data_IF_681642305635
#
_entry.id   IF_681642305635
#
_cell.length_a   1.000
_cell.length_b   1.000
_cell.length_c   1.000
_cell.angle_alpha   90.00
_cell.angle_beta   90.00
_cell.angle_gamma   90.00
#
_symmetry.space_group_name_H-M   'P 1'
#
loop_
_entity.id
_entity.type
_entity.pdbx_description
1 polymer ?
#
# COMPACT_ATOMS: atom_id res chain seq x y z
N UNK A 1 18.66 -55.68 -24.15
CA UNK A 1 18.32 -56.33 -23.06
C UNK A 1 18.99 -55.58 -21.78
N UNK A 2 18.06 -54.87 -21.04
CA UNK A 2 18.25 -55.04 -19.46
C UNK A 2 17.78 -53.17 -19.31
N UNK A 3 16.94 -52.79 -19.22
CA UNK A 3 15.99 -52.56 -17.42
C UNK A 3 15.78 -50.94 -17.37
N UNK A 4 15.20 -50.57 -17.32
CA UNK A 4 14.97 -49.15 -16.59
C UNK A 4 14.32 -49.44 -15.28
N UNK A 5 15.28 -49.10 -14.28
CA UNK A 5 14.48 -49.02 -12.60
C UNK A 5 14.34 -47.67 -13.03
N UNK A 6 12.74 -47.50 -12.50
CA UNK A 6 12.53 -45.76 -12.36
C UNK A 6 12.53 -46.23 -10.28
N UNK A 7 13.36 -45.53 -9.96
CA UNK A 7 14.05 -45.43 -8.60
C UNK A 7 12.01 -44.30 -8.27
N UNK A 8 11.50 -44.46 -7.15
CA UNK A 8 10.47 -44.31 -7.08
C UNK A 8 10.63 -43.60 -5.29
N UNK A 9 10.83 -42.38 -5.64
CA UNK A 9 11.28 -41.16 -4.65
C UNK A 9 9.72 -41.38 -3.21
N UNK A 10 9.71 -42.57 -2.60
CA UNK A 10 9.07 -42.40 -1.06
C UNK A 10 9.96 -41.39 -0.34
N UNK A 11 8.68 -40.39 -0.13
CA UNK A 11 8.53 -39.34 1.00
C UNK A 11 8.30 -39.89 2.23
N UNK A 12 9.36 -39.89 3.26
CA UNK A 12 9.15 -40.89 4.92
C UNK A 12 8.41 -39.34 5.12
N UNK A 13 7.39 -39.66 5.53
CA UNK A 13 6.77 -38.59 6.70
C UNK A 13 7.38 -39.11 7.89
N UNK A 14 8.06 -37.99 8.80
CA UNK A 14 8.52 -38.75 10.09
C UNK A 14 7.82 -38.16 11.00
N UNK A 15 6.99 -39.44 11.23
CA UNK A 15 6.15 -39.20 12.75
C UNK A 15 6.42 -39.29 13.60
N UNK A 16 7.41 -39.04 14.29
CA UNK A 16 7.89 -39.50 15.75
C UNK A 16 8.79 -38.13 16.44
N UNK A 17 8.67 -37.48 16.35
CA UNK A 17 9.40 -36.34 17.30
C UNK A 17 7.93 -34.86 17.52
N UNK A 18 6.88 -35.63 18.07
CA UNK A 18 6.17 -34.13 18.73
C UNK A 18 6.24 -34.49 20.37
N UNK A 19 7.65 -33.56 20.74
CA UNK A 19 7.95 -33.07 22.19
C UNK A 19 8.42 -31.33 21.99
N UNK A 20 7.53 -30.69 22.03
CA UNK A 20 8.12 -29.09 22.15
C UNK A 20 8.40 -28.53 20.29
N UNK A 21 7.47 -28.73 19.45
CA UNK A 21 7.35 -27.89 18.28
C UNK A 21 6.54 -26.64 19.30
N UNK A 22 6.94 -25.30 19.16
CA UNK A 22 6.40 -24.19 19.08
C UNK A 22 5.26 -24.34 17.87
N UNK A 23 3.66 -24.04 18.30
CA UNK A 23 2.85 -23.86 16.94
C UNK A 23 3.66 -22.38 16.15
N UNK A 24 4.03 -23.17 14.60
CA UNK A 24 4.55 -22.25 13.46
C UNK A 24 3.24 -22.06 13.17
N UNK A 25 2.99 -20.60 12.91
CA UNK A 25 1.88 -19.51 12.56
C UNK A 25 1.68 -20.47 11.18
N UNK A 26 0.52 -21.60 11.10
CA UNK A 26 0.31 -22.21 9.85
C UNK A 26 -0.47 -20.54 8.57
N UNK A 27 0.31 -20.48 7.97
CA UNK A 27 -0.44 -19.52 6.87
C UNK A 27 -1.73 -20.05 6.07
N UNK A 28 -2.58 -19.09 5.74
CA UNK A 28 -4.16 -19.31 5.29
C UNK A 28 -4.70 -18.34 4.20
N UNK A 29 -5.48 -18.87 3.54
CA UNK A 29 -5.71 -17.84 2.71
C UNK A 29 -7.22 -17.39 3.09
N UNK A 30 -7.11 -16.38 3.74
CA UNK A 30 -7.76 -15.55 4.80
C UNK A 30 -7.88 -13.93 4.21
N UNK A 31 -8.88 -13.44 3.71
CA UNK A 31 -8.94 -11.96 3.69
C UNK A 31 -9.78 -11.37 4.24
N UNK A 32 -9.85 -10.26 4.79
CA UNK A 32 -10.82 -9.50 5.35
C UNK A 32 -11.71 -8.90 4.15
N UNK A 33 -13.07 -8.75 4.57
CA UNK A 33 -14.09 -8.01 3.72
C UNK A 33 -15.26 -7.37 4.68
N UNK A 34 -16.72 -6.29 3.81
CA UNK A 34 -17.49 -5.85 4.37
C UNK A 34 -18.48 -6.17 3.96
N UNK A 35 -19.42 -6.75 4.30
CA UNK A 35 -21.17 -7.16 4.17
C UNK A 35 -21.86 -6.22 4.53
N UNK A 36 -22.45 -5.80 3.97
CA UNK A 36 -23.76 -5.05 3.76
C UNK A 36 -25.05 -5.79 4.88
N UNK A 37 -25.70 -5.38 5.79
CA UNK A 37 -26.21 -6.24 6.45
C UNK A 37 -27.68 -5.09 6.65
N UNK A 38 -27.79 -4.30 5.90
CA UNK A 38 -29.52 -3.72 5.67
C UNK A 38 -29.22 -3.77 4.36
N UNK A 39 -30.03 -3.76 3.60
CA UNK A 39 -30.90 -3.45 2.00
C UNK A 39 -31.11 -2.03 1.59
N UNK A 40 -30.25 -0.99 1.54
CA UNK A 40 -30.73 0.50 1.46
C UNK A 40 -30.19 1.50 2.31
N UNK A 41 -29.29 0.49 3.12
CA UNK A 41 -28.43 1.62 4.03
C UNK A 41 -26.74 1.54 4.58
N UNK A 42 -26.07 2.57 4.17
CA UNK A 42 -24.62 2.35 4.41
C UNK A 42 -23.71 1.92 5.35
N UNK A 43 -24.55 0.92 6.31
CA UNK A 43 -24.01 0.38 7.79
C UNK A 43 -23.22 -0.96 6.90
N UNK A 44 -21.94 -1.00 6.87
CA UNK A 44 -21.23 -2.34 7.03
C UNK A 44 -20.48 -3.14 7.98
N UNK A 45 -20.71 -3.84 7.98
CA UNK A 45 -19.68 -4.95 8.86
C UNK A 45 -18.77 -5.78 8.21
N UNK A 46 -17.25 -5.45 9.44
CA UNK A 46 -16.66 -6.75 8.89
C UNK A 46 -16.44 -7.94 9.01
N UNK A 47 -15.99 -8.94 8.33
CA UNK A 47 -16.07 -9.79 8.12
C UNK A 47 -14.88 -10.83 7.94
N UNK A 48 -14.30 -11.93 8.46
CA UNK A 48 -13.00 -12.43 8.18
C UNK A 48 -13.20 -14.05 7.36
N UNK A 49 -13.00 -13.91 5.80
CA UNK A 49 -13.23 -14.82 5.33
C UNK A 49 -11.93 -15.91 5.30
N UNK A 50 -12.67 -17.26 4.80
CA UNK A 50 -11.53 -18.26 4.64
C UNK A 50 -11.69 -18.36 2.97
N UNK A 51 -10.91 -18.39 2.18
CA UNK A 51 -10.87 -19.11 0.64
C UNK A 51 -10.54 -20.17 0.80
N UNK A 52 -11.37 -21.12 0.48
CA UNK A 52 -11.43 -23.02 0.52
C UNK A 52 -11.49 -23.47 -0.99
N UNK A 53 -11.05 -23.68 -1.42
CA UNK A 53 -10.86 -24.54 -2.64
C UNK A 53 -11.19 -26.21 -2.07
N UNK A 54 -11.85 -26.51 -1.07
CA UNK A 54 -11.99 -27.34 -0.68
C UNK A 54 -13.42 -27.44 -0.30
N UNK A 55 -13.95 -26.29 -0.22
CA UNK A 55 -15.53 -26.36 -0.61
C UNK A 55 -16.18 -25.89 -1.57
N UNK A 56 -17.14 -27.13 -2.00
CA UNK A 56 -18.01 -26.84 -3.39
C UNK A 56 -18.81 -25.41 -3.58
N UNK A 57 -19.32 -24.52 -2.26
CA UNK A 57 -20.36 -23.60 -2.32
C UNK A 57 -19.38 -22.37 -1.34
N UNK A 58 -19.77 -21.39 -1.49
CA UNK A 58 -19.78 -20.52 -0.40
C UNK A 58 -20.85 -20.10 1.00
N UNK A 59 -20.21 -20.07 1.96
CA UNK A 59 -21.01 -20.19 3.23
C UNK A 59 -21.08 -18.89 3.74
N UNK A 60 -21.59 -18.15 4.86
CA UNK A 60 -21.93 -17.20 5.64
C UNK A 60 -22.65 -17.70 6.89
N UNK A 61 -22.00 -16.88 8.46
CA UNK A 61 -22.56 -17.14 9.42
C UNK A 61 -24.10 -16.54 9.31
N UNK A 62 -25.16 -16.62 10.21
CA UNK A 62 -26.32 -16.83 10.77
C UNK A 62 -26.43 -15.16 11.02
N UNK A 63 -25.48 -14.89 11.85
CA UNK A 63 -25.48 -13.41 12.67
C UNK A 63 -25.01 -12.55 11.97
N UNK A 64 -24.38 -12.65 10.69
CA UNK A 64 -24.35 -11.53 9.78
C UNK A 64 -25.24 -11.30 8.81
N UNK A 65 -26.28 -12.27 8.71
CA UNK A 65 -27.52 -12.34 7.38
C UNK A 65 -29.24 -12.20 8.34
N UNK A 66 -28.83 -11.73 9.79
CA UNK A 66 -30.14 -12.02 10.45
C UNK A 66 -31.40 -10.87 9.92
N UNK A 67 -31.10 -9.50 9.06
CA UNK A 67 -32.00 -8.53 8.65
C UNK A 67 -31.90 -8.56 7.09
N UNK A 68 -31.39 -9.47 6.60
CA UNK A 68 -31.38 -10.37 4.66
C UNK A 68 -32.78 -10.92 4.50
N UNK A 69 -33.24 -11.03 3.65
CA UNK A 69 -34.36 -12.05 3.18
C UNK A 69 -33.30 -13.23 2.91
N UNK A 70 -34.16 -14.72 3.66
CA UNK A 70 -33.80 -16.37 4.01
C UNK A 70 -34.21 -16.42 2.82
N UNK A 71 -34.16 -17.73 2.17
CA UNK A 71 -34.52 -18.51 0.98
C UNK A 71 -34.49 -19.78 1.73
N UNK A 72 -35.98 -20.20 1.99
CA UNK A 72 -35.36 -22.08 2.30
C UNK A 72 -34.90 -22.57 1.36
N UNK A 73 -34.12 -23.87 2.10
CA UNK A 73 -33.21 -24.63 0.63
C UNK A 73 -32.89 -25.98 1.73
N UNK A 74 -32.70 -26.85 0.27
CA UNK A 74 -32.74 -28.30 0.88
C UNK A 74 -31.82 -28.65 2.25
N UNK A 75 -32.17 -29.20 3.30
CA UNK A 75 -30.61 -29.33 4.29
C UNK A 75 -29.99 -30.21 3.54
N UNK A 76 -28.80 -29.26 3.59
CA UNK A 76 -27.10 -30.55 3.60
C UNK A 76 -26.38 -29.86 4.17
N UNK A 77 -25.31 -31.04 4.27
CA UNK A 77 -24.05 -30.89 5.66
C UNK A 77 -23.02 -30.89 4.40
N UNK A 78 -22.09 -29.84 5.06
CA UNK A 78 -21.16 -29.90 3.73
C UNK A 78 -19.64 -30.22 4.79
N UNK A 79 -18.56 -30.77 4.39
CA UNK A 79 -16.91 -31.07 5.07
C UNK A 79 -16.66 -29.86 4.26
N UNK A 80 -16.49 -29.37 5.35
CA UNK A 80 -14.94 -27.65 4.83
C UNK A 80 -13.87 -28.06 5.45
N UNK A 81 -12.79 -27.29 5.28
CA UNK A 81 -11.66 -26.68 5.89
C UNK A 81 -11.99 -26.44 7.51
N UNK A 82 -12.86 -26.22 7.71
CA UNK A 82 -13.61 -25.45 8.90
C UNK A 82 -14.69 -26.37 9.46
N UNK A 83 -14.66 -27.70 9.36
CA UNK A 83 -15.54 -28.41 9.67
C UNK A 83 -16.66 -28.67 9.41
N UNK A 84 -18.02 -29.28 9.34
CA UNK A 84 -19.07 -29.76 9.19
C UNK A 84 -19.78 -28.64 9.09
N UNK A 85 -20.82 -28.05 8.42
CA UNK A 85 -21.65 -26.69 8.59
C UNK A 85 -22.84 -27.88 7.76
N UNK A 86 -24.22 -27.41 8.29
CA UNK A 86 -25.40 -28.10 8.73
C UNK A 86 -25.97 -26.45 7.89
N UNK A 87 -26.79 -26.71 6.71
CA UNK A 87 -26.91 -25.36 5.88
C UNK A 87 -29.20 -26.05 5.31
N UNK A 88 -29.28 -24.93 5.80
CA UNK A 88 -31.02 -25.35 5.29
C UNK A 88 -31.68 -23.61 4.86
N UNK A 89 -31.06 -22.85 4.79
CA UNK A 89 -31.27 -21.58 4.04
C UNK A 89 -30.74 -20.90 3.17
N UNK A 90 -30.58 -20.08 2.07
CA UNK A 90 -29.70 -18.80 1.07
C UNK A 90 -30.11 -17.83 1.33
N UNK A 91 -29.19 -17.03 1.43
CA UNK A 91 -29.26 -14.93 0.82
C UNK A 91 -28.59 -14.81 -0.09
N UNK A 92 -29.22 -14.03 -0.91
CA UNK A 92 -28.24 -12.86 -1.83
C UNK A 92 -27.58 -12.09 -0.85
N UNK A 93 -26.51 -11.72 -0.80
CA UNK A 93 -25.90 -10.78 -0.14
C UNK A 93 -24.59 -9.87 -0.80
N UNK A 94 -24.79 -8.64 -0.69
CA UNK A 94 -23.37 -7.72 -1.07
C UNK A 94 -22.48 -7.36 -0.11
N UNK A 95 -21.45 -7.60 -0.75
CA UNK A 95 -20.22 -7.69 0.02
C UNK A 95 -18.96 -6.82 -0.99
N UNK A 96 -18.03 -6.88 -0.03
CA UNK A 96 -16.80 -6.36 -0.93
C UNK A 96 -15.43 -7.36 -0.48
N UNK A 97 -14.23 -6.70 -0.92
CA UNK A 97 -12.82 -7.17 -0.64
C UNK A 97 -12.05 -6.41 -0.92
N UNK A 98 -12.19 -5.53 0.09
CA UNK A 98 -11.41 -4.07 0.13
C UNK A 98 -9.93 -3.76 0.04
N UNK A 99 -9.30 -5.32 0.66
CA UNK A 99 -7.60 -5.66 0.25
C UNK A 99 -7.37 -5.91 -1.22
N UNK A 100 -8.26 -5.87 -2.13
CA UNK A 100 -8.36 -6.24 -3.62
C UNK A 100 -8.76 -4.67 -4.10
N UNK A 101 -9.76 -4.43 -4.26
CA UNK A 101 -10.49 -3.41 -4.69
C UNK A 101 -11.45 -2.55 -3.55
N UNK A 102 -11.16 -1.44 -3.09
CA UNK A 102 -11.67 -0.61 -2.13
C UNK A 102 -13.71 -0.70 -2.61
N UNK A 103 -13.83 -0.47 -3.42
CA UNK A 103 -14.77 0.52 -4.60
C UNK A 103 -15.49 -1.10 -5.13
N UNK A 104 -15.17 -2.03 -5.78
CA UNK A 104 -15.94 -3.48 -6.07
C UNK A 104 -16.97 -3.96 -5.00
N UNK A 105 -18.43 -4.36 -5.21
CA UNK A 105 -19.28 -4.85 -5.13
C UNK A 105 -19.49 -6.18 -5.47
N UNK A 106 -19.47 -7.09 -4.80
CA UNK A 106 -19.36 -8.31 -5.10
C UNK A 106 -21.24 -8.77 -4.85
N UNK A 107 -21.90 -9.18 -5.31
CA UNK A 107 -23.21 -9.59 -4.86
C UNK A 107 -23.01 -11.32 -5.70
N UNK A 108 -23.41 -12.22 -4.61
CA UNK A 108 -23.89 -13.16 -4.32
C UNK A 108 -24.85 -14.13 -3.76
N UNK A 109 -25.12 -15.16 -4.09
CA UNK A 109 -26.19 -16.11 -3.19
C UNK A 109 -25.23 -17.64 -2.24
N UNK A 110 -25.62 -16.96 -1.03
CA UNK A 110 -24.44 -18.04 -0.24
C UNK A 110 -25.36 -18.64 0.50
N UNK A 111 -24.96 -19.99 1.04
CA UNK A 111 -25.66 -20.62 1.90
C UNK A 111 -25.42 -20.21 3.55
N UNK A 112 -26.50 -20.63 4.28
CA UNK A 112 -26.50 -19.79 5.55
C UNK A 112 -26.60 -21.54 6.61
N UNK A 113 -25.66 -20.24 7.64
CA UNK A 113 -25.53 -21.72 8.10
C UNK A 113 -24.92 -21.43 9.69
N UNK A 114 -24.87 -22.17 10.97
CA UNK A 114 -24.03 -22.33 11.94
C UNK A 114 -22.42 -23.11 11.84
N UNK A 115 -21.41 -21.66 11.57
CA UNK A 115 -20.09 -22.13 11.53
C UNK A 115 -19.86 -21.75 13.19
N UNK A 116 -20.69 -23.26 13.83
CA UNK A 116 -20.36 -23.00 15.49
C UNK A 116 -18.41 -23.76 15.26
N UNK A 117 -17.92 -23.18 16.37
CA UNK A 117 -16.29 -23.22 16.32
C UNK A 117 -15.52 -23.08 15.55
N UNK A 118 -15.78 -22.08 14.39
CA UNK A 118 -14.64 -21.30 13.11
C UNK A 118 -14.63 -20.40 13.43
N UNK A 119 -13.10 -20.18 13.32
CA UNK A 119 -12.75 -18.64 13.11
C UNK A 119 -12.51 -17.59 12.40
N UNK A 120 -14.20 -17.96 11.30
CA UNK A 120 -14.45 -17.54 10.46
C UNK A 120 -15.98 -17.00 10.32
N UNK A 121 -16.50 -16.08 9.13
CA UNK A 121 -17.03 -15.62 9.20
C UNK A 121 -18.12 -15.82 8.31
N UNK A 122 -16.86 -16.18 7.10
CA UNK A 122 -17.45 -16.67 5.98
C UNK A 122 -16.73 -17.25 5.48
N UNK A 123 -17.29 -18.30 4.40
CA UNK A 123 -16.15 -19.10 3.29
C UNK A 123 -16.70 -19.08 2.43
N UNK A 124 -15.53 -18.83 1.18
CA UNK A 124 -15.83 -18.02 0.09
C UNK A 124 -15.69 -19.42 -0.77
N UNK A 125 -16.43 -20.52 -1.62
CA UNK A 125 -15.95 -21.88 -2.18
C UNK A 125 -15.57 -21.90 -3.26
N UNK A 126 -15.41 -23.11 -4.23
CA UNK A 126 -15.23 -23.17 -5.42
C UNK A 126 -15.49 -22.18 -6.72
N UNK A 127 -17.26 -22.17 -6.38
CA UNK A 127 -18.33 -21.74 -6.93
C UNK A 127 -18.08 -20.24 -7.01
N UNK A 128 -17.55 -19.24 -6.18
CA UNK A 128 -17.09 -18.28 -6.22
C UNK A 128 -15.86 -17.82 -6.36
N UNK A 129 -14.62 -18.52 -5.97
CA UNK A 129 -13.80 -18.51 -6.57
C UNK A 129 -13.66 -18.59 -7.70
N UNK A 130 -14.12 -19.72 -8.74
CA UNK A 130 -13.86 -19.89 -9.87
C UNK A 130 -14.73 -18.52 -10.87
N UNK A 131 -15.83 -18.08 -10.50
CA UNK A 131 -16.13 -17.29 -11.17
C UNK A 131 -15.08 -15.56 -10.97
N UNK A 132 -14.54 -15.59 -9.87
CA UNK A 132 -14.55 -14.00 -9.49
C UNK A 132 -12.33 -14.25 -9.86
N UNK A 133 -12.06 -15.87 -10.32
CA UNK A 133 -10.89 -15.92 -11.30
C UNK A 133 -10.06 -15.73 -9.87
N UNK A 134 -10.30 -15.98 -8.73
CA UNK A 134 -8.96 -15.79 -7.67
C UNK A 134 -8.29 -16.84 -7.95
N UNK A 135 -6.83 -16.78 -7.68
CA UNK A 135 -5.44 -17.60 -7.68
C UNK A 135 -5.09 -17.56 -6.28
N UNK A 136 -5.27 -19.14 -5.26
CA UNK A 136 -4.42 -19.23 -3.73
C UNK A 136 -2.71 -20.05 -4.25
N UNK A 137 -2.28 -19.44 -4.04
CA UNK A 137 -0.51 -19.53 -4.70
C UNK A 137 0.01 -19.58 -3.66
N UNK A 138 0.05 -21.01 -2.94
CA UNK A 138 0.85 -21.32 -1.84
C UNK A 138 2.40 -21.37 -2.05
N UNK A 139 3.14 -21.33 -3.03
CA UNK A 139 4.21 -21.51 -3.51
C UNK A 139 4.92 -19.69 -2.85
N UNK A 140 4.27 -18.91 -3.03
CA UNK A 140 4.65 -17.71 -2.51
C UNK A 140 4.26 -17.12 -1.15
N UNK A 141 2.87 -17.90 -1.18
CA UNK A 141 2.17 -17.73 0.25
C UNK A 141 1.20 -16.27 -0.06
N UNK A 142 0.47 -16.54 -1.39
CA UNK A 142 0.19 -15.12 -1.22
C UNK A 142 -1.43 -15.34 -2.37
N UNK A 143 -2.32 -14.28 -2.35
CA UNK A 143 -3.78 -14.44 -2.98
C UNK A 143 -3.92 -13.37 -3.89
N UNK A 144 -3.89 -14.02 -5.24
CA UNK A 144 -4.04 -13.35 -6.70
C UNK A 144 -5.65 -13.17 -6.80
N UNK A 145 -6.29 -11.77 -7.18
CA UNK A 145 -7.44 -11.60 -7.65
C UNK A 145 -7.31 -10.21 -8.65
N UNK A 146 -7.36 -10.50 -10.11
CA UNK A 146 -7.45 -9.56 -11.48
C UNK A 146 -5.91 -9.29 -11.43
N UNK A 147 -5.62 -8.01 -11.08
CA UNK A 147 -4.12 -7.36 -11.02
C UNK A 147 -3.70 -7.15 -9.57
N UNK A 148 -4.33 -7.41 -8.33
CA UNK A 148 -4.53 -7.35 -7.46
C UNK A 148 -3.66 -8.55 -6.06
N UNK A 149 -2.68 -8.28 -6.23
CA UNK A 149 -1.99 -9.52 -4.76
C UNK A 149 -1.64 -9.27 -3.37
N UNK A 150 -2.59 -10.26 -2.57
CA UNK A 150 -2.53 -9.98 -0.65
C UNK A 150 -1.44 -11.07 -0.36
N UNK A 151 -0.97 -10.96 0.90
CA UNK A 151 -0.21 -12.27 1.33
C UNK A 151 -1.55 -13.23 2.31
N UNK A 152 -1.17 -14.49 2.11
CA UNK A 152 -1.82 -15.32 3.48
C UNK A 152 -1.36 -15.18 4.51
N UNK A 153 -2.37 -15.04 5.81
CA UNK A 153 -2.73 -14.32 7.13
C UNK A 153 -2.54 -16.22 7.56
N UNK A 154 -1.64 -15.69 9.21
CA UNK A 154 -1.73 -16.53 10.45
C UNK A 154 -3.67 -16.51 10.60
N UNK A 155 -4.20 -17.71 11.18
CA UNK A 155 -5.26 -18.32 11.31
C UNK A 155 -5.80 -17.38 12.16
N UNK A 156 -4.91 -16.83 13.30
CA UNK A 156 -5.39 -16.27 14.74
C UNK A 156 -5.32 -14.41 13.76
N UNK A 157 -4.98 -14.15 12.67
CA UNK A 157 -5.32 -12.86 12.50
C UNK A 157 -6.95 -12.29 12.64
N UNK A 158 -6.57 -10.67 13.21
CA UNK A 158 -8.35 -10.35 13.53
C UNK A 158 -8.53 -9.47 12.03
N UNK A 159 -9.63 -8.65 12.40
CA UNK A 159 -9.92 -7.98 11.35
C UNK A 159 -9.65 -6.68 11.67
N UNK A 160 -9.02 -6.09 13.12
CA UNK A 160 -8.10 -5.22 13.65
C UNK A 160 -6.88 -5.19 12.67
N UNK A 161 -6.05 -6.01 11.91
CA UNK A 161 -4.54 -6.44 11.25
C UNK A 161 -5.44 -6.09 9.93
N UNK A 162 -6.85 -6.06 9.64
CA UNK A 162 -6.79 -5.27 8.39
C UNK A 162 -7.45 -3.89 8.30
N UNK A 163 -8.21 -3.18 9.50
CA UNK A 163 -8.82 -2.18 9.76
C UNK A 163 -7.21 -0.96 9.59
N UNK A 164 -6.05 -1.10 9.73
CA UNK A 164 -5.14 -0.51 9.81
C UNK A 164 -4.29 0.00 7.84
N UNK A 165 -5.26 -0.82 7.02
CA UNK A 165 -5.08 -0.82 6.15
C UNK A 165 -6.14 -0.42 4.96
N UNK A 166 -7.56 -0.08 5.96
CA UNK A 166 -8.71 -0.30 4.89
C UNK A 166 -9.59 1.12 5.12
N UNK A 167 -9.14 1.52 6.35
CA UNK A 167 -10.02 2.82 7.28
C UNK A 167 -10.18 4.12 6.82
N UNK A 168 -8.83 4.36 6.67
CA UNK A 168 -8.33 5.51 5.91
C UNK A 168 -8.67 5.84 4.27
N UNK A 169 -9.18 6.10 3.73
CA UNK A 169 -9.22 6.43 2.34
C UNK A 169 -7.64 7.08 1.75
N UNK A 170 -7.10 7.95 3.12
CA UNK A 170 -6.14 8.52 2.71
C UNK A 170 -4.58 6.73 2.90
N UNK A 171 -5.10 6.22 3.42
CA UNK A 171 -4.05 4.93 3.46
C UNK A 171 -4.28 4.32 1.94
N UNK A 172 -5.20 3.87 1.99
CA UNK A 172 -5.20 3.30 0.18
C UNK A 172 -4.86 4.11 -0.96
N UNK A 173 -5.36 5.47 -0.72
CA UNK A 173 -4.20 6.57 -1.76
C UNK A 173 -2.72 6.16 -1.66
N UNK A 174 -2.70 6.28 -0.53
CA UNK A 174 -0.86 6.14 0.06
C UNK A 174 -0.33 4.44 -0.34
N UNK A 175 -1.39 3.73 0.05
CA UNK A 175 -0.56 2.66 -0.93
C UNK A 175 -0.51 2.42 -2.52
N UNK A 176 -1.43 3.25 -3.27
CA UNK A 176 -1.25 3.37 -4.86
C UNK A 176 -0.24 4.44 -4.47
N UNK A 177 0.27 5.42 -3.94
CA UNK A 177 1.13 6.25 -4.25
C UNK A 177 2.61 5.59 -3.76
N UNK A 178 2.28 4.63 -2.92
CA UNK A 178 3.49 3.89 -2.34
C UNK A 178 4.01 3.08 -4.51
N UNK A 179 3.35 2.66 -4.81
CA UNK A 179 3.16 2.03 -5.99
C UNK A 179 4.14 2.76 -6.98
N UNK A 180 3.32 4.31 -6.67
CA UNK A 180 3.97 5.20 -7.92
C UNK A 180 5.34 5.90 -7.42
N UNK A 181 5.65 5.89 -6.36
CA UNK A 181 6.93 6.71 -5.85
C UNK A 181 7.78 5.12 -6.12
N UNK A 182 7.96 3.89 -5.37
CA UNK A 182 8.91 2.80 -5.51
C UNK A 182 8.98 2.54 -7.55
N UNK A 183 8.20 2.60 -8.06
CA UNK A 183 8.30 2.19 -9.32
C UNK A 183 8.88 3.42 -10.20
N UNK A 184 9.09 4.84 -10.01
CA UNK A 184 9.87 5.55 -10.71
C UNK A 184 11.26 5.27 -10.92
N UNK A 185 11.83 5.37 -11.99
CA UNK A 185 13.46 5.07 -12.10
C UNK A 185 13.72 6.59 -11.98
N UNK A 186 14.52 7.27 -11.12
CA UNK A 186 15.17 8.32 -10.73
C UNK A 186 16.60 8.64 -11.60
N UNK A 187 15.89 9.42 -13.18
CA UNK A 187 16.91 9.67 -13.99
C UNK A 187 16.79 11.06 -14.14
N UNK A 188 17.92 12.13 -14.74
CA UNK A 188 17.94 13.41 -14.69
C UNK A 188 16.77 13.62 -16.25
N UNK A 189 15.67 14.96 -16.04
CA UNK A 189 15.16 14.65 -17.22
C UNK A 189 15.66 15.60 -18.21
N UNK A 190 15.36 14.97 -19.36
CA UNK A 190 15.73 15.98 -20.74
C UNK A 190 14.09 17.23 -20.30
N UNK A 191 14.74 18.00 -20.01
CA UNK A 191 13.88 19.46 -19.94
C UNK A 191 13.12 19.92 -21.50
N UNK A 192 14.29 19.31 -22.36
CA UNK A 192 13.73 20.17 -24.02
C UNK A 192 12.77 19.09 -24.81
N UNK A 193 12.98 17.54 -24.28
CA UNK A 193 11.64 17.06 -24.50
C UNK A 193 10.50 17.45 -23.70
N UNK A 194 10.95 17.40 -22.28
CA UNK A 194 9.67 17.85 -22.01
C UNK A 194 8.50 18.93 -22.40
N UNK A 195 9.32 20.18 -22.95
CA UNK A 195 8.77 21.04 -23.10
C UNK A 195 7.97 20.96 -24.60
N UNK A 196 8.92 20.23 -25.21
CA UNK A 196 8.54 20.04 -26.41
C UNK A 196 6.99 18.86 -26.40
N UNK A 197 7.00 17.76 -25.41
CA UNK A 197 6.34 17.09 -24.97
C UNK A 197 4.78 17.63 -24.87
N UNK A 198 4.47 18.84 -24.44
CA UNK A 198 3.35 19.84 -24.12
C UNK A 198 2.34 20.52 -25.00
N UNK A 199 1.68 19.48 -25.52
CA UNK A 199 1.16 19.71 -27.10
C UNK A 199 -0.35 20.61 -26.93
N UNK A 200 -1.03 20.93 -25.63
CA UNK A 200 -1.68 21.89 -25.45
C UNK A 200 -1.36 23.35 -25.58
N UNK A 201 0.24 23.91 -25.75
CA UNK A 201 1.08 24.71 -25.53
C UNK A 201 1.70 25.16 -26.81
N UNK A 202 1.29 26.06 -27.57
CA UNK A 202 1.96 27.04 -28.79
C UNK A 202 3.35 26.82 -28.39
N UNK A 203 3.91 26.87 -29.73
CA UNK A 203 5.64 27.07 -29.94
C UNK A 203 5.92 28.08 -28.97
N UNK A 204 5.32 29.04 -28.75
CA UNK A 204 6.22 30.55 -27.98
C UNK A 204 5.93 30.19 -26.65
N UNK A 205 4.51 29.76 -26.02
CA UNK A 205 4.39 28.83 -24.77
C UNK A 205 5.38 27.68 -24.36
N UNK A 206 5.73 27.27 -25.18
CA UNK A 206 6.73 26.01 -24.94
C UNK A 206 8.06 26.64 -24.72
N UNK A 207 8.17 27.57 -25.33
CA UNK A 207 9.99 27.86 -25.43
C UNK A 207 9.89 28.60 -23.94
N UNK A 208 9.03 29.32 -23.24
CA UNK A 208 8.64 30.32 -22.54
C UNK A 208 9.18 29.53 -21.04
N UNK A 209 8.16 28.26 -21.49
CA UNK A 209 8.30 27.09 -20.16
C UNK A 209 9.50 26.64 -20.37
N UNK A 210 9.97 26.06 -21.48
CA UNK A 210 11.35 25.65 -21.16
C UNK A 210 12.63 27.08 -20.94
N UNK A 211 12.56 27.94 -21.16
CA UNK A 211 13.35 28.77 -20.35
C UNK A 211 12.99 28.76 -18.90
N UNK A 212 12.23 29.01 -18.34
CA UNK A 212 11.75 28.49 -16.86
C UNK A 212 12.04 27.12 -16.40
N UNK A 213 12.14 25.94 -16.93
CA UNK A 213 12.22 24.85 -17.00
C UNK A 213 13.92 24.88 -16.46
N UNK A 214 14.55 25.39 -17.50
CA UNK A 214 16.12 25.51 -17.66
C UNK A 214 16.83 26.65 -16.10
N UNK A 215 16.13 27.63 -16.11
CA UNK A 215 16.35 28.46 -14.90
C UNK A 215 16.24 27.55 -13.78
N UNK A 216 15.26 26.49 -13.56
CA UNK A 216 15.59 25.18 -12.29
C UNK A 216 15.89 23.84 -12.45
N UNK A 217 16.36 24.09 -13.27
CA UNK A 217 17.37 22.45 -13.93
C UNK A 217 17.44 22.02 -12.70
N UNK A 218 18.20 22.56 -11.75
CA UNK A 218 18.43 21.43 -10.45
C UNK A 218 17.48 20.72 -9.77
N UNK A 219 16.28 21.38 -9.41
CA UNK A 219 14.83 20.62 -9.76
C UNK A 219 14.57 19.29 -9.83
N UNK A 220 15.24 18.85 -10.87
CA UNK A 220 14.71 18.09 -11.90
C UNK A 220 15.99 16.88 -12.43
N UNK A 221 16.71 17.12 -11.82
CA UNK A 221 18.34 16.39 -12.05
C UNK A 221 17.92 14.94 -11.49
N UNK A 222 16.88 14.44 -11.17
CA UNK A 222 16.45 13.19 -10.55
C UNK A 222 17.23 12.83 -9.36
N UNK A 223 18.03 13.35 -8.61
CA UNK A 223 18.42 12.95 -7.18
C UNK A 223 17.46 13.08 -6.19
N UNK A 224 17.84 12.56 -5.45
CA UNK A 224 16.98 12.50 -3.96
C UNK A 224 17.36 14.23 -2.69
N UNK A 225 15.89 14.53 -2.93
CA UNK A 225 16.63 16.28 -2.00
C UNK A 225 16.79 15.78 -0.74
N UNK A 226 16.69 16.88 0.23
CA UNK A 226 16.71 16.97 1.77
C UNK A 226 16.12 18.57 1.93
N UNK A 227 14.87 18.19 3.00
CA UNK A 227 14.05 19.17 3.32
C UNK A 227 14.92 20.36 4.20
N UNK A 228 15.04 21.82 3.87
CA UNK A 228 15.70 22.39 4.68
C UNK A 228 14.80 22.39 5.75
N UNK A 229 15.26 22.18 6.97
CA UNK A 229 14.71 22.44 8.21
C UNK A 229 14.67 21.25 9.36
N UNK A 230 14.15 21.23 10.42
CA UNK A 230 14.32 20.41 11.51
C UNK A 230 13.80 18.90 11.01
N UNK A 231 14.56 18.21 12.01
CA UNK A 231 14.62 16.59 11.37
C UNK A 231 13.36 16.46 12.28
N UNK A 232 12.58 15.32 11.65
CA UNK A 232 11.40 14.75 12.43
C UNK A 232 11.57 14.10 13.37
N UNK A 233 10.93 14.39 14.69
CA UNK A 233 11.11 13.31 15.49
C UNK A 233 9.58 12.57 15.51
N UNK A 234 9.82 10.99 16.01
CA UNK A 234 8.64 10.33 16.42
C UNK A 234 8.54 9.92 17.61
N UNK A 235 7.12 10.73 17.98
CA UNK A 235 6.81 11.12 19.45
C UNK A 235 6.19 9.04 19.81
N UNK A 236 6.80 8.55 20.63
CA UNK A 236 6.17 7.14 21.15
C UNK A 236 4.96 7.43 22.05
N UNK A 237 4.44 6.24 22.40
CA UNK A 237 3.17 6.22 23.81
C UNK A 237 3.93 6.06 24.91
N UNK A 238 3.11 6.68 26.01
CA UNK A 238 4.34 6.20 27.23
C UNK A 238 4.52 4.72 27.75
N UNK A 239 3.78 4.29 27.28
CA UNK A 239 3.50 2.23 27.23
C UNK A 239 3.99 1.74 26.08
N UNK A 240 4.74 2.47 25.30
CA UNK A 240 5.71 1.72 23.92
C UNK A 240 7.41 1.00 24.52
N UNK A 241 7.35 -0.03 24.23
CA UNK A 241 8.39 -1.18 24.27
C UNK A 241 8.59 -1.66 22.50
N UNK A 242 9.60 -1.53 23.05
CA UNK A 242 10.17 -1.54 21.77
C UNK A 242 10.11 -3.39 20.65
N UNK A 243 10.45 -3.47 19.48
CA UNK A 243 9.61 -4.48 19.14
C UNK A 243 10.09 -4.99 17.64
N UNK A 244 11.19 -6.10 18.42
CA UNK A 244 12.06 -6.81 16.83
C UNK A 244 11.58 -8.14 16.41
N UNK A 245 11.34 -8.10 15.38
CA UNK A 245 10.75 -8.98 14.42
C UNK A 245 12.12 -9.79 14.06
N UNK A 246 11.54 -10.96 13.19
CA UNK A 246 12.51 -11.95 12.13
C UNK A 246 12.05 -11.35 10.91
N UNK A 247 13.44 -11.34 10.13
CA UNK A 247 13.49 -11.26 8.99
C UNK A 247 12.40 -12.14 8.08
N UNK A 248 11.57 -11.77 7.24
CA UNK A 248 10.97 -12.58 6.34
C UNK A 248 11.82 -13.16 4.96
N UNK A 249 11.51 -14.86 5.05
CA UNK A 249 11.98 -15.02 3.75
C UNK A 249 12.26 -14.89 2.50
N UNK A 250 13.05 -14.43 1.45
CA UNK A 250 12.93 -13.77 0.64
C UNK A 250 13.02 -15.31 -0.48
N UNK A 251 12.76 -15.33 -1.36
CA UNK A 251 12.66 -15.52 -2.41
C UNK A 251 13.89 -15.85 -3.45
N UNK A 252 14.75 -16.84 -3.69
CA UNK A 252 15.79 -17.03 -4.15
C UNK A 252 16.04 -15.73 -5.18
N UNK A 253 15.44 -16.65 -6.36
CA UNK A 253 14.98 -15.30 -7.70
C UNK A 253 15.00 -13.71 -6.87
N UNK A 254 14.31 -13.34 -6.16
CA UNK A 254 14.39 -12.17 -5.73
C UNK A 254 15.63 -11.33 -5.03
N UNK A 255 16.58 -12.13 -4.66
CA UNK A 255 17.34 -11.48 -3.54
C UNK A 255 18.27 -10.83 -4.24
N UNK A 256 18.95 -11.22 -4.77
CA UNK A 256 19.78 -10.61 -5.72
C UNK A 256 19.36 -8.97 -6.10
N UNK A 257 18.49 -8.91 -6.76
CA UNK A 257 17.18 -7.47 -7.43
C UNK A 257 17.19 -6.84 -6.24
N UNK A 258 16.38 -7.44 -4.88
CA UNK A 258 16.26 -6.82 -3.51
C UNK A 258 17.60 -6.36 -3.16
N UNK A 259 18.49 -7.07 -3.16
CA UNK A 259 20.01 -6.29 -2.65
C UNK A 259 20.36 -5.02 -3.22
N UNK A 260 20.66 -5.62 -4.72
CA UNK A 260 20.91 -3.93 -5.61
C UNK A 260 20.36 -2.90 -5.41
N UNK A 261 18.41 -3.24 -4.75
CA UNK A 261 17.79 -1.87 -4.54
C UNK A 261 18.15 -1.79 -3.05
N UNK A 262 18.42 -2.09 -1.82
CA UNK A 262 18.58 -2.21 -0.92
C UNK A 262 20.62 -1.02 -0.86
N UNK A 263 21.07 -1.64 -1.70
CA UNK A 263 22.21 -0.91 -1.75
C UNK A 263 22.00 0.41 -2.32
N UNK A 264 21.37 0.45 -3.34
CA UNK A 264 20.69 1.81 -3.65
C UNK A 264 20.06 2.74 -3.15
N UNK A 265 19.46 2.58 -1.66
CA UNK A 265 18.97 3.08 -1.16
C UNK A 265 19.74 3.39 -0.38
N UNK A 266 21.27 2.65 0.03
CA UNK A 266 22.10 3.16 0.90
C UNK A 266 22.99 4.30 0.28
N UNK A 267 22.93 4.15 -0.69
CA UNK A 267 23.34 5.19 -1.45
C UNK A 267 23.12 5.90 -1.99
N UNK A 268 22.24 6.45 -2.07
CA UNK A 268 21.06 7.78 -1.66
C UNK A 268 20.89 8.60 -0.03
N UNK A 269 21.29 7.87 0.82
CA UNK A 269 21.21 7.72 1.95
C UNK A 269 20.04 8.03 2.98
N UNK A 270 18.94 6.91 2.17
CA UNK A 270 17.97 6.90 2.74
C UNK A 270 17.89 5.75 3.70
N UNK A 271 18.98 4.49 3.53
CA UNK A 271 19.21 3.80 4.43
C UNK A 271 20.36 3.84 5.26
N UNK A 272 20.71 3.35 5.84
CA UNK A 272 21.87 3.18 6.79
C UNK A 272 22.26 1.39 7.39
N UNK A 273 23.23 1.01 7.29
CA UNK A 273 23.14 -0.39 7.65
C UNK A 273 23.69 -0.40 9.24
N UNK A 274 23.04 -1.20 9.98
CA UNK A 274 23.71 -0.94 11.66
C UNK A 274 23.75 -2.59 12.03
N UNK A 275 24.07 -2.82 13.09
CA UNK A 275 25.07 -3.73 13.82
C UNK A 275 23.46 -4.35 14.88
N UNK A 276 23.24 -3.98 15.41
CA UNK A 276 22.44 -3.16 17.06
C UNK A 276 21.53 -2.37 17.09
N UNK A 277 19.87 -3.04 16.93
CA UNK A 277 19.16 -2.36 17.47
C UNK A 277 17.62 -3.57 18.14
N UNK A 278 17.33 -2.20 18.89
CA UNK A 278 16.01 -2.88 19.77
C UNK A 278 14.76 -3.38 18.93
N UNK A 279 14.60 -2.21 17.71
CA UNK A 279 13.76 -1.88 17.04
C UNK A 279 14.31 -2.60 15.67
N UNK A 280 13.45 -3.76 15.23
CA UNK A 280 13.44 -4.44 14.09
C UNK A 280 11.84 -4.55 13.22
N UNK A 281 11.38 -3.64 12.31
CA UNK A 281 10.55 -3.85 11.44
C UNK A 281 10.67 -5.24 10.18
N UNK A 282 10.07 -6.33 10.34
CA UNK A 282 10.42 -6.77 9.01
C UNK A 282 9.66 -6.41 7.67
N UNK A 283 10.44 -6.93 6.68
CA UNK A 283 10.51 -6.32 5.11
C UNK A 283 10.39 -7.48 4.45
N UNK A 284 8.96 -7.17 3.67
CA UNK A 284 8.49 -7.93 2.38
C UNK A 284 8.99 -7.60 1.04
N UNK A 285 8.78 -8.32 0.25
CA UNK A 285 8.94 -7.75 -1.84
C UNK A 285 7.76 -8.27 -1.86
N UNK A 286 7.51 -7.46 -3.11
CA UNK A 286 6.56 -7.91 -3.97
C UNK A 286 6.70 -7.78 -5.13
N UNK A 287 7.21 -9.07 -6.38
CA UNK A 287 7.43 -8.61 -7.30
C UNK A 287 6.76 -8.26 -8.37
N UNK A 288 7.53 -6.88 -9.65
CA UNK A 288 6.90 -6.44 -10.39
C UNK A 288 6.81 -7.49 -12.05
N UNK A 289 6.02 -6.77 -12.63
CA UNK A 289 5.84 -7.62 -14.05
C UNK A 289 7.15 -7.34 -14.65
N UNK A 290 7.56 -6.34 -14.27
CA UNK A 290 8.61 -5.68 -15.27
C UNK A 290 10.35 -6.79 -14.32
N UNK A 291 9.91 -7.41 -13.80
CA UNK A 291 11.39 -8.53 -12.89
C UNK A 291 12.10 -7.67 -12.11
N UNK A 292 11.41 -6.09 -11.98
CA UNK A 292 12.11 -5.32 -10.43
C UNK A 292 10.64 -6.07 -9.14
N UNK A 293 11.75 -5.52 -7.89
CA UNK A 293 10.41 -5.83 -6.67
C UNK A 293 10.52 -4.65 -5.86
N UNK A 294 9.18 -4.72 -4.88
CA UNK A 294 8.73 -3.44 -4.20
C UNK A 294 9.32 -4.06 -3.11
N UNK A 295 9.47 -3.26 -2.05
CA UNK A 295 10.41 -3.10 -1.47
C UNK A 295 9.55 -2.68 -0.19
N UNK A 296 9.06 -3.34 0.95
CA UNK A 296 7.84 -2.65 1.95
C UNK A 296 8.64 -3.03 3.17
N UNK A 297 8.29 -2.00 3.98
CA UNK A 297 9.28 -2.13 5.37
C UNK A 297 7.22 -1.99 6.11
N UNK A 298 7.37 -3.38 7.18
CA UNK A 298 6.08 -3.37 7.84
C UNK A 298 6.54 -2.58 9.10
N UNK A 299 6.19 -1.78 9.15
CA UNK A 299 5.73 -0.94 9.96
C UNK A 299 4.08 -0.85 11.45
N UNK A 300 3.72 -2.04 10.79
CA UNK A 300 2.37 -2.12 11.95
C UNK A 300 2.70 -2.10 13.32
N UNK A 301 3.57 -2.75 13.45
CA UNK A 301 4.20 -2.55 15.16
C UNK A 301 4.39 -1.91 15.72
N UNK A 302 5.53 -1.23 15.46
CA UNK A 302 5.88 0.61 15.14
C UNK A 302 4.70 1.31 15.42
N UNK A 303 3.95 1.39 14.21
CA UNK A 303 2.41 2.08 14.30
C UNK A 303 1.69 2.45 15.61
N UNK A 304 1.35 0.80 16.35
CA UNK A 304 0.34 1.09 17.16
C UNK A 304 1.39 1.67 18.57
N UNK A 305 2.86 1.79 18.66
CA UNK A 305 3.46 2.54 19.61
C UNK A 305 3.82 4.21 19.00
N UNK A 306 3.31 4.39 17.90
CA UNK A 306 3.29 6.02 17.92
C UNK A 306 2.32 6.30 18.03
N UNK A 307 2.32 7.85 18.71
CA UNK A 307 1.24 8.67 18.93
C UNK A 307 0.79 9.92 17.71
N UNK A 308 -0.17 9.29 17.45
CA UNK A 308 -0.52 9.99 16.28
C UNK A 308 -1.13 11.18 16.50
N UNK A 309 -0.75 11.97 15.22
CA UNK A 309 -0.75 13.36 14.80
C UNK A 309 -1.27 13.69 13.81
N UNK A 310 -3.04 13.52 13.70
CA UNK A 310 -3.60 13.61 12.56
C UNK A 310 -3.45 15.33 11.77
N UNK A 311 -3.27 15.11 10.60
CA UNK A 311 -3.19 16.91 9.99
C UNK A 311 -4.26 16.53 9.01
N UNK A 312 -5.46 17.56 8.99
CA UNK A 312 -6.29 17.52 7.85
C UNK A 312 -5.80 17.30 6.64
N UNK A 313 -6.13 16.35 5.72
CA UNK A 313 -5.74 16.22 4.40
C UNK A 313 -6.71 16.46 3.76
N UNK A 314 -7.16 17.14 2.73
CA UNK A 314 -8.34 17.80 1.98
C UNK A 314 -8.59 16.51 1.32
N UNK A 315 -10.37 16.63 1.21
CA UNK A 315 -10.37 15.20 -0.22
C UNK A 315 -10.23 15.48 -1.57
N UNK A 316 -10.06 14.53 -1.87
CA UNK A 316 -9.60 14.74 -3.85
C UNK A 316 -11.10 16.01 -4.44
N UNK A 317 -12.38 15.34 -3.94
CA UNK A 317 -13.05 15.78 -4.23
C UNK A 317 -13.70 17.48 -4.04
N UNK A 318 -13.35 17.41 -2.60
CA UNK A 318 -13.32 18.94 -2.28
C UNK A 318 -12.46 19.98 -2.85
N UNK A 319 -11.19 19.75 -3.45
CA UNK A 319 -9.90 20.11 -4.30
C UNK A 319 -10.75 20.33 -5.50
N UNK A 320 -11.32 19.45 -6.30
CA UNK A 320 -12.03 19.64 -7.59
C UNK A 320 -13.26 20.25 -8.03
N UNK A 321 -14.02 20.21 -6.69
CA UNK A 321 -15.08 21.26 -6.66
C UNK A 321 -14.48 23.00 -6.55
N UNK A 322 -13.13 22.96 -6.24
CA UNK A 322 -12.75 24.81 -6.45
C UNK A 322 -11.76 24.92 -8.14
N UNK A 323 -11.90 23.74 -8.90
CA UNK A 323 -11.00 24.03 -10.02
C UNK A 323 -12.53 24.79 -10.72
N UNK A 324 -13.32 26.11 -10.74
CA UNK A 324 -13.73 26.37 -11.68
C UNK A 324 -13.05 27.47 -12.51
N UNK A 325 -13.45 27.58 -13.76
CA UNK A 325 -12.91 28.66 -14.55
C UNK A 325 -10.89 28.66 -15.01
N UNK A 326 -10.48 28.24 -14.50
CA UNK A 326 -8.94 28.10 -14.65
C UNK A 326 -9.05 27.75 -16.53
N UNK A 327 -7.44 28.69 -16.34
CA UNK A 327 -7.53 28.80 -18.35
C UNK A 327 -5.99 28.02 -18.52
N UNK A 328 -5.17 27.64 -17.37
CA UNK A 328 -4.22 27.01 -17.68
C UNK A 328 -3.81 26.38 -16.36
N UNK A 329 -3.37 24.82 -16.00
CA UNK A 329 -3.37 23.93 -14.96
C UNK A 329 -1.60 23.07 -15.09
N UNK A 330 -1.51 23.32 -13.81
CA UNK A 330 0.15 22.13 -14.23
C UNK A 330 0.13 21.52 -12.37
N UNK A 331 0.58 20.43 -13.04
CA UNK A 331 0.81 19.36 -11.94
C UNK A 331 1.60 18.98 -11.85
N UNK A 332 2.58 18.98 -10.38
CA UNK A 332 3.90 18.67 -9.84
C UNK A 332 3.83 17.33 -9.08
N UNK A 333 4.37 16.12 -9.69
CA UNK A 333 4.82 15.30 -9.27
C UNK A 333 6.37 15.67 -8.25
N UNK A 334 6.36 15.24 -6.63
CA UNK A 334 7.39 15.39 -6.11
C UNK A 334 8.79 13.92 -6.07
N UNK A 335 9.66 14.22 -6.14
CA UNK A 335 10.62 13.01 -6.68
C UNK A 335 10.86 12.40 -5.10
N UNK A 336 10.38 11.38 -4.75
CA UNK A 336 10.55 10.35 -3.76
C UNK A 336 9.87 10.98 -2.50
N UNK A 337 8.83 12.27 -2.20
CA UNK A 337 8.25 12.60 -1.84
C UNK A 337 8.72 12.63 -0.33
N UNK A 338 8.21 11.20 0.53
CA UNK A 338 8.40 11.91 2.23
C UNK A 338 10.37 11.35 2.71
N UNK A 339 11.05 11.28 1.48
CA UNK A 339 12.38 10.41 1.68
C UNK A 339 13.12 12.09 1.34
N UNK A 340 12.68 12.89 1.50
CA UNK A 340 12.66 14.52 1.29
C UNK A 340 13.23 14.86 3.18
N UNK A 341 12.55 13.86 4.22
CA UNK A 341 12.12 14.33 5.11
C UNK A 341 13.00 13.85 6.06
N UNK A 342 14.04 14.41 6.66
CA UNK A 342 15.43 13.68 7.16
C UNK A 342 14.57 13.13 8.91
N UNK A 343 15.00 12.32 9.61
CA UNK A 343 14.80 11.59 10.83
C UNK A 343 15.62 12.16 11.61
N UNK A 344 15.01 12.42 12.98
CA UNK A 344 15.87 12.39 13.90
C UNK A 344 16.81 11.26 14.68
N UNK A 345 18.19 11.60 15.55
CA UNK A 345 19.02 10.54 15.81
C UNK A 345 17.71 9.08 16.68
N UNK A 346 17.21 9.82 17.31
CA UNK A 346 15.88 8.95 18.10
C UNK A 346 15.43 7.96 17.12
N UNK A 347 14.67 8.97 16.17
CA UNK A 347 13.26 8.14 14.86
C UNK A 347 14.31 7.53 14.01
N UNK A 348 15.21 7.65 13.76
CA UNK A 348 16.30 6.55 13.14
C UNK A 348 16.22 5.10 13.83
N UNK A 349 16.21 5.12 14.99
CA UNK A 349 16.54 3.95 15.36
C UNK A 349 15.45 3.06 15.67
N UNK A 350 14.17 3.54 15.46
CA UNK A 350 12.82 3.28 15.71
C UNK A 350 12.38 2.43 14.59
N UNK A 351 12.84 3.28 13.00
CA UNK A 351 12.24 2.71 11.62
C UNK A 351 13.90 1.66 11.33
N UNK A 352 14.13 1.08 12.49
CA UNK A 352 15.20 -0.09 11.39
C UNK A 352 14.39 -1.18 11.30
N UNK A 353 14.53 -1.71 10.28
CA UNK A 353 14.26 -2.39 9.64
C UNK A 353 14.97 -4.04 9.54
N UNK A 354 14.96 -5.34 9.15
CA UNK A 354 15.51 -6.61 9.12
C UNK A 354 15.21 -7.42 8.26
N UNK A 355 16.25 -7.60 7.45
CA UNK A 355 16.62 -8.46 6.14
C UNK A 355 17.18 -9.70 6.48
N UNK A 356 16.99 -10.81 5.81
CA UNK A 356 18.10 -11.88 6.11
C UNK A 356 19.84 -11.84 6.49
N UNK A 357 20.29 -10.91 6.08
CA UNK A 357 21.56 -10.21 5.59
C UNK A 357 21.81 -9.20 6.57
N UNK A 358 21.02 -8.43 7.17
CA UNK A 358 21.12 -7.23 8.41
C UNK A 358 20.24 -6.81 8.73
N UNK A 359 20.52 -5.55 9.43
CA UNK A 359 19.41 -4.73 9.78
C UNK A 359 19.83 -3.32 9.12
N UNK A 360 18.80 -2.65 8.97
CA UNK A 360 19.44 -1.20 8.08
C UNK A 360 18.01 -0.27 8.75
N UNK A 361 18.41 0.76 9.23
CA UNK A 361 18.15 2.26 10.03
C UNK A 361 17.81 3.03 8.73
N UNK A 362 16.41 3.79 7.99
CA UNK A 362 15.88 4.76 7.57
C UNK A 362 16.91 5.95 8.03
N UNK A 363 17.09 6.56 7.69
CA UNK A 363 17.82 7.89 7.66
C UNK A 363 16.41 8.81 7.79
N UNK A 364 15.60 8.68 6.62
CA UNK A 364 14.77 9.91 6.07
C UNK A 364 13.29 9.14 6.39
N UNK A 365 12.39 9.84 6.14
CA UNK A 365 10.96 9.53 6.71
C UNK A 365 10.53 8.30 5.77
N UNK A 366 10.57 7.37 6.37
CA UNK A 366 9.79 6.39 5.88
C UNK A 366 8.15 6.20 5.41
N UNK A 367 8.30 5.38 4.14
CA UNK A 367 7.15 5.01 3.97
C UNK A 367 6.56 3.91 4.37
N UNK A 368 4.59 4.03 5.16
CA UNK A 368 4.28 3.00 5.82
C UNK A 368 3.98 3.60 7.67
N UNK A 369 4.79 4.49 7.66
CA UNK A 369 4.50 5.17 9.25
C UNK A 369 2.96 5.55 8.91
N UNK A 370 2.28 5.75 10.44
CA UNK A 370 0.94 6.30 10.27
C UNK A 370 0.93 7.78 10.18
N UNK A 371 2.06 8.47 10.50
CA UNK A 371 2.28 9.90 10.59
C UNK A 371 2.96 10.54 8.77
N UNK A 372 3.44 9.25 8.48
CA UNK A 372 4.10 10.17 7.18
C UNK A 372 2.83 11.20 6.40
N UNK A 373 1.78 10.51 6.24
CA UNK A 373 1.18 11.49 5.19
C UNK A 373 1.02 12.63 5.63
N UNK A 374 0.19 12.51 6.97
CA UNK A 374 -0.09 13.85 7.99
C UNK A 374 1.14 14.89 7.72
N UNK A 375 2.69 14.47 8.27
CA UNK A 375 3.56 15.48 8.55
C UNK A 375 3.81 16.44 6.85
N UNK A 376 3.93 15.51 6.08
CA UNK A 376 4.10 15.96 4.44
C UNK A 376 3.12 16.40 4.24
N UNK A 377 2.05 16.27 4.31
CA UNK A 377 0.95 17.23 3.88
C UNK A 377 1.14 18.49 4.75
N UNK A 378 1.35 18.55 5.79
CA UNK A 378 1.37 19.54 6.96
C UNK A 378 2.35 20.42 6.87
N UNK A 379 3.70 20.25 6.42
CA UNK A 379 4.91 21.15 5.33
C UNK A 379 4.73 21.35 4.10
N UNK A 380 4.17 20.66 3.53
CA UNK A 380 3.79 21.12 1.88
C UNK A 380 2.82 22.09 2.22
N UNK A 381 1.75 21.89 3.51
CA UNK A 381 0.71 23.22 3.39
C UNK A 381 1.23 24.38 3.67
N UNK A 382 2.35 24.02 4.76
CA UNK A 382 2.76 25.34 4.97
C UNK A 382 3.45 26.41 3.98
N UNK A 383 4.58 25.91 3.14
CA UNK A 383 5.48 25.86 2.42
C UNK A 383 4.83 27.25 1.29
N UNK A 384 3.69 26.03 0.99
CA UNK A 384 2.35 26.88 0.07
C UNK A 384 2.00 27.76 0.49
N UNK A 385 1.68 28.16 2.13
CA UNK A 385 1.11 29.04 2.43
C UNK A 385 1.16 30.83 1.83
N UNK A 386 -0.08 30.76 1.61
CA UNK A 386 -0.38 32.55 0.72
C UNK A 386 -0.03 32.35 -0.93
N UNK A 387 0.11 31.34 -1.29
CA UNK A 387 -0.12 30.90 -2.87
C UNK A 387 -1.94 30.26 -2.87
N UNK A 388 -2.43 30.85 -3.19
CA UNK A 388 -4.18 30.71 -3.57
C UNK A 388 -4.20 29.56 -4.55
N UNK A 389 -3.49 30.68 -5.68
CA UNK A 389 -3.29 29.46 -6.81
C UNK A 389 -2.68 27.96 -6.68
N UNK A 390 -2.15 27.67 -5.75
CA UNK A 390 -1.51 26.24 -5.49
C UNK A 390 -2.73 25.36 -4.73
N UNK A 391 -2.83 24.18 -4.93
CA UNK A 391 -3.59 22.59 -3.92
C UNK A 391 -2.33 22.24 -3.98
N UNK A 392 -2.42 21.76 -2.51
CA UNK A 392 -1.27 20.30 -2.17
C UNK A 392 -1.71 19.38 -1.73
N UNK A 393 -1.52 18.11 -2.31
CA UNK A 393 -2.95 16.94 -1.64
C UNK A 393 -1.23 15.98 -1.84
N UNK A 394 -0.18 15.55 -0.29
CA UNK A 394 0.45 14.93 -0.06
C UNK A 394 1.68 15.55 -0.87
N UNK A 395 2.26 14.17 -1.68
CA UNK A 395 2.91 15.04 -2.81
C UNK A 395 3.08 15.53 -4.17
N UNK A 396 1.62 15.84 -4.34
CA UNK A 396 1.23 16.35 -5.55
C UNK A 396 1.07 17.72 -5.59
N UNK A 397 1.54 18.82 -6.37
CA UNK A 397 1.02 20.13 -6.15
C UNK A 397 -0.19 20.48 -7.50
N UNK A 398 -0.68 20.76 -7.55
CA UNK A 398 -1.83 21.37 -8.22
C UNK A 398 -1.70 22.79 -8.22
N UNK A 399 -0.89 23.73 -9.74
CA UNK A 399 -1.28 25.03 -9.88
C UNK A 399 -2.86 25.07 -11.04
N UNK A 400 -3.37 26.31 -10.69
CA UNK A 400 -4.01 26.68 -11.58
C UNK A 400 -4.10 28.16 -11.50
N UNK A 401 -4.59 29.03 -13.24
CA UNK A 401 -4.57 30.26 -12.85
C UNK A 401 -5.56 30.58 -14.07
N UNK A 402 -6.15 31.84 -13.80
CA UNK A 402 -7.15 32.34 -14.25
C UNK A 402 -7.25 33.20 -16.07
N UNK A 403 -5.41 33.90 -15.67
CA UNK A 403 -5.32 34.83 -16.57
C UNK A 403 -4.23 33.90 -17.70
N UNK A 404 -3.97 34.90 -18.63
CA UNK A 404 -2.57 34.51 -19.61
C UNK A 404 -1.81 33.69 -19.14
N UNK A 405 -0.81 32.97 -20.03
CA UNK A 405 0.23 32.18 -19.89
C UNK A 405 1.35 32.89 -18.76
N UNK A 406 1.74 33.88 -19.36
CA UNK A 406 2.64 34.76 -18.78
C UNK A 406 2.70 35.05 -17.02
N UNK A 407 1.09 35.08 -16.21
CA UNK A 407 0.95 34.90 -15.10
C UNK A 407 1.12 34.20 -14.51
N UNK A 408 0.60 32.94 -15.30
CA UNK A 408 0.72 31.62 -15.37
C UNK A 408 2.64 30.95 -15.16
N UNK A 409 3.00 31.31 -15.72
CA UNK A 409 4.64 31.33 -15.60
C UNK A 409 4.86 32.02 -14.42
N UNK A 410 4.45 33.05 -14.39
CA UNK A 410 5.03 33.80 -12.90
C UNK A 410 4.83 32.94 -11.65
N UNK A 411 3.48 32.34 -11.52
CA UNK A 411 2.77 31.53 -10.61
C UNK A 411 3.94 30.23 -10.51
N UNK A 412 3.78 29.68 -11.06
CA UNK A 412 4.80 28.82 -11.62
C UNK A 412 6.34 28.70 -10.97
N UNK A 413 6.81 29.86 -11.70
CA UNK A 413 8.06 30.19 -11.08
C UNK A 413 8.37 30.36 -9.51
N UNK A 414 7.14 31.39 -8.92
CA UNK A 414 7.26 31.16 -7.57
C UNK A 414 6.74 29.78 -6.91
N UNK A 415 6.52 29.06 -7.43
CA UNK A 415 6.33 27.63 -6.62
C UNK A 415 7.51 26.78 -6.79
N UNK A 416 8.55 26.51 -8.11
CA UNK A 416 9.89 26.91 -8.34
C UNK A 416 11.14 26.98 -7.12
N UNK A 417 10.78 28.40 -7.09
CA UNK A 417 11.64 29.34 -5.86
C UNK A 417 11.28 28.28 -4.71
N UNK A 418 10.19 28.10 -4.22
CA UNK A 418 9.55 27.31 -2.75
C UNK A 418 10.23 26.32 -2.66
N UNK A 419 9.72 25.35 -3.30
CA UNK A 419 10.37 24.01 -3.64
C UNK A 419 11.99 24.15 -4.33
N UNK A 420 13.00 24.98 -4.59
CA UNK A 420 14.33 25.58 -4.39
C UNK A 420 14.56 25.50 -2.98
N UNK A 421 14.01 26.49 -2.23
CA UNK A 421 14.49 27.09 -1.36
C UNK A 421 14.45 25.72 -0.02
N UNK A 422 13.63 24.89 -0.20
CA UNK A 422 13.04 23.72 0.89
C UNK A 422 13.91 22.69 0.24
N UNK A 423 14.63 23.03 -0.53
CA UNK A 423 15.61 21.53 -1.08
C UNK A 423 14.49 20.56 -1.33
N UNK A 424 13.59 20.64 -2.41
CA UNK A 424 12.85 19.70 -3.06
C UNK A 424 13.01 19.13 -4.08
N UNK A 425 12.65 18.40 -5.07
CA UNK A 425 13.12 17.85 -6.28
C UNK A 425 11.73 17.34 -6.75
N UNK A 426 11.29 17.76 -8.06
CA UNK A 426 10.26 17.03 -8.60
C UNK A 426 10.98 16.28 -10.19
N UNK A 427 9.83 15.61 -10.08
CA UNK A 427 9.81 14.29 -11.40
C UNK A 427 9.32 14.83 -12.64
N UNK A 428 9.93 15.55 -13.15
CA UNK A 428 9.30 16.46 -14.65
C UNK A 428 8.67 14.92 -15.65
N UNK A 429 9.15 13.94 -15.23
CA UNK A 429 8.37 13.00 -16.35
C UNK A 429 7.14 12.61 -15.75
N UNK A 430 6.76 13.05 -14.70
CA UNK A 430 5.87 12.70 -13.92
C UNK A 430 4.80 13.72 -13.79
N UNK A 431 5.47 15.07 -14.21
CA UNK A 431 4.62 16.77 -13.83
C UNK A 431 3.89 16.73 -15.31
N UNK A 432 2.75 17.84 -15.16
CA UNK A 432 1.71 18.03 -16.54
C UNK A 432 1.90 19.70 -16.13
N UNK A 433 2.31 20.10 -17.33
CA UNK A 433 2.77 21.99 -17.93
C UNK A 433 1.56 22.28 -18.89
N UNK A 434 1.06 23.17 -18.31
CA UNK A 434 -0.07 23.82 -18.87
C UNK A 434 -1.57 23.42 -19.11
#
# INVERSE_FOLDING_TARGET
>A
MSLFRRSATTIRTNAENTAKRRKVDQLAPIVFGRIQTTLGKSKTRGIKILLDTGSSQSHVKRDFVTKLRLRKDASATWNTAAGHILTNEKCKLHFSLPEFYPTRTIEWEMHVGTLENVHYDMIIGNDLLECLKMDIKYSTATIEWDTAEIPMRSRDATIEDSYLIADTPCLQEAAERIKQILDAKYEPANLDEIAASCDNLTLDERQSLKTLLKKFEHLFDGSLGTWTGDDYDIELRSDATPYHARAFPIPRVHEQTLRHEVDRLCQIGVLKKVNRSEWAAPTFIIPKKDGSVRFISDFRELNKRIKRKPFPIPKIQDLLLKLEGFQYATSLDLNMGYYHIELSPNSKRLCTIVLPWGKYEYQKLPMGLCNSPDIFQEKMSTLMCGLEFVRTYIDDLLLTTMSDWDDHLKCLEMVFQRLSDAGLKVNAKKSFFG
#
